data_IF_198888367104
#
_entry.id   IF_198888367104
#
_cell.length_a   1.000
_cell.length_b   1.000
_cell.length_c   1.000
_cell.angle_alpha   90.00
_cell.angle_beta   90.00
_cell.angle_gamma   90.00
#
_symmetry.space_group_name_H-M   'P 1'
#
loop_
_entity.id
_entity.type
_entity.pdbx_description
1 polymer ?
#
# COMPACT_ATOMS: atom_id res chain seq x y z
N UNK A 1 3.39 27.68 16.89
CA UNK A 1 4.15 26.33 16.38
C UNK A 1 3.90 26.48 14.66
N UNK A 2 5.09 26.49 14.03
CA UNK A 2 4.85 26.26 12.25
C UNK A 2 4.95 24.68 12.52
N UNK A 3 3.51 23.91 11.46
CA UNK A 3 3.64 22.72 11.22
C UNK A 3 4.04 22.59 9.12
N UNK A 4 4.77 21.39 9.01
CA UNK A 4 4.95 21.37 7.89
C UNK A 4 4.25 19.78 7.39
N UNK A 5 3.65 19.83 6.11
CA UNK A 5 3.45 18.45 5.75
C UNK A 5 4.07 18.20 4.39
N UNK A 6 4.66 16.49 4.14
CA UNK A 6 5.32 16.00 3.81
C UNK A 6 4.15 14.45 3.00
N UNK A 7 3.89 14.90 2.10
CA UNK A 7 3.07 13.28 1.48
C UNK A 7 3.10 13.36 -0.22
N UNK A 8 2.73 12.39 -0.38
CA UNK A 8 2.14 12.31 -1.97
C UNK A 8 0.85 11.48 -2.43
N UNK A 9 1.03 10.01 -1.25
CA UNK A 9 0.08 8.85 -0.91
C UNK A 9 -1.20 9.16 -0.48
N UNK A 10 -1.90 8.58 -1.34
CA UNK A 10 -3.77 8.80 -1.08
C UNK A 10 -4.04 8.49 1.03
N UNK A 11 -2.57 7.88 1.28
CA UNK A 11 -3.26 7.80 2.80
C UNK A 11 -3.07 9.26 3.74
N UNK A 12 -2.38 9.72 3.15
CA UNK A 12 -1.54 11.00 3.77
C UNK A 12 -2.91 12.35 3.60
N UNK A 13 -3.98 12.19 2.34
CA UNK A 13 -5.00 12.86 2.72
C UNK A 13 -6.00 13.52 3.33
N UNK A 14 -6.70 12.10 4.18
CA UNK A 14 -7.69 12.43 5.03
C UNK A 14 -7.36 12.95 6.50
N UNK A 15 -5.74 12.74 6.68
CA UNK A 15 -5.04 13.28 7.87
C UNK A 15 -4.56 14.79 7.68
N UNK A 16 -3.79 15.17 6.75
CA UNK A 16 -4.20 16.68 6.31
C UNK A 16 -4.99 17.38 6.46
N UNK A 17 -6.07 16.98 5.85
CA UNK A 17 -7.58 17.59 5.69
C UNK A 17 -7.84 17.59 7.07
N UNK A 18 -8.14 16.79 8.25
CA UNK A 18 -8.03 16.67 9.22
C UNK A 18 -7.86 17.82 10.17
N UNK A 19 -6.44 17.55 9.86
CA UNK A 19 -5.61 18.53 10.51
C UNK A 19 -5.34 20.02 10.65
N UNK A 20 -5.96 20.73 9.15
CA UNK A 20 -6.36 21.58 8.32
C UNK A 20 -7.81 21.86 8.79
N UNK A 21 -8.84 21.41 8.94
CA UNK A 21 -10.11 21.70 9.56
C UNK A 21 -10.24 22.11 10.74
N UNK A 22 -9.09 21.44 11.57
CA UNK A 22 -9.06 21.76 13.29
C UNK A 22 -7.89 23.22 13.38
N UNK A 23 -7.36 23.93 12.44
CA UNK A 23 -7.00 25.02 12.32
C UNK A 23 -5.94 25.03 12.59
N UNK A 24 -5.04 23.89 12.47
CA UNK A 24 -3.85 23.78 12.96
C UNK A 24 -3.07 24.61 12.11
N UNK A 25 -1.17 25.11 12.69
CA UNK A 25 -0.76 26.15 11.77
C UNK A 25 0.48 25.25 11.00
N UNK A 26 -0.60 24.96 9.86
CA UNK A 26 0.35 24.32 8.72
C UNK A 26 0.79 24.99 7.55
N UNK A 27 1.94 25.34 7.49
CA UNK A 27 2.44 26.85 6.62
C UNK A 27 3.00 26.21 5.32
N UNK A 28 2.97 25.02 5.10
CA UNK A 28 3.62 24.48 3.53
C UNK A 28 3.04 23.05 3.85
N UNK A 29 2.30 22.54 2.42
CA UNK A 29 2.78 21.13 1.98
C UNK A 29 3.74 20.82 0.95
N UNK A 30 4.69 19.22 1.07
CA UNK A 30 5.44 19.34 0.09
C UNK A 30 5.18 18.06 -0.47
N UNK A 31 5.31 17.85 -1.57
CA UNK A 31 4.50 16.67 -2.74
C UNK A 31 5.24 16.62 -3.98
N UNK A 32 5.49 14.92 -4.32
CA UNK A 32 6.31 14.57 -4.96
C UNK A 32 5.84 15.64 -6.59
N UNK A 33 7.03 16.23 -7.71
CA UNK A 33 6.03 16.15 -8.75
C UNK A 33 5.38 15.20 -9.33
N UNK A 34 4.57 15.92 -10.43
CA UNK A 34 3.52 14.61 -11.22
C UNK A 34 4.30 13.66 -11.93
N UNK A 35 5.45 14.08 -12.25
CA UNK A 35 6.13 13.09 -13.38
C UNK A 35 7.16 11.59 -12.18
N UNK A 36 7.17 12.20 -11.22
CA UNK A 36 7.44 11.29 -10.16
C UNK A 36 6.99 11.00 -9.44
N UNK A 37 6.05 11.44 -9.29
CA UNK A 37 4.55 10.62 -8.68
C UNK A 37 3.80 9.49 -9.10
N UNK A 38 3.89 9.74 -10.98
CA UNK A 38 2.99 8.46 -12.07
C UNK A 38 3.75 7.58 -12.03
N UNK A 39 5.50 7.22 -11.42
CA UNK A 39 5.62 6.27 -11.19
C UNK A 39 5.49 5.39 -9.90
N UNK A 40 4.50 5.93 -8.84
CA UNK A 40 4.60 5.25 -7.81
C UNK A 40 3.24 4.85 -7.75
N UNK A 41 3.04 3.99 -6.87
CA UNK A 41 1.22 3.60 -6.26
C UNK A 41 1.12 3.86 -5.96
N UNK A 42 -0.47 4.38 -5.41
CA UNK A 42 -1.18 5.46 -4.67
C UNK A 42 -1.41 6.81 -4.62
N UNK A 43 -0.21 7.36 -5.72
CA UNK A 43 -0.20 8.95 -5.59
C UNK A 43 -1.65 9.28 -5.93
N UNK A 44 -1.38 10.45 -5.19
CA UNK A 44 -3.27 11.28 -5.00
C UNK A 44 -2.59 12.97 -5.05
N UNK A 45 -3.71 13.54 -5.53
CA UNK A 45 -3.56 15.24 -6.13
C UNK A 45 -3.65 15.88 -4.54
N UNK A 46 -2.53 16.66 -3.94
CA UNK A 46 -2.52 17.37 -2.93
C UNK A 46 -3.41 18.60 -3.31
N UNK A 47 -2.86 18.92 -4.31
CA UNK A 47 -3.30 20.23 -5.28
C UNK A 47 -5.04 21.03 -4.63
N UNK A 48 -5.93 20.19 -4.43
CA UNK A 48 -7.20 20.70 -4.22
C UNK A 48 -7.17 20.69 -2.63
N UNK A 49 -6.79 19.85 -1.95
CA UNK A 49 -6.71 20.47 -0.65
C UNK A 49 -6.19 21.86 -0.18
N UNK A 50 -4.73 22.19 -0.81
CA UNK A 50 -4.16 22.91 -0.88
C UNK A 50 -4.78 23.92 -0.62
N UNK A 51 -5.63 24.19 -2.09
CA UNK A 51 -6.43 25.61 -2.42
C UNK A 51 -7.35 25.93 -1.47
N UNK A 52 -7.96 24.56 -0.99
CA UNK A 52 -9.67 24.75 -0.44
C UNK A 52 -8.84 25.71 0.96
N UNK A 53 -7.78 25.09 1.54
CA UNK A 53 -7.60 25.42 2.86
C UNK A 53 -6.29 26.72 3.09
N UNK A 54 -6.10 27.40 1.22
CA UNK A 54 -4.26 28.48 1.29
C UNK A 54 -3.59 28.20 1.78
N UNK A 55 -3.00 26.94 1.73
CA UNK A 55 -1.51 26.41 2.38
C UNK A 55 -0.93 26.03 1.20
N UNK A 56 0.58 26.97 0.62
CA UNK A 56 1.31 26.69 -0.04
C UNK A 56 1.93 25.30 -0.40
N UNK A 57 1.78 24.71 -1.53
CA UNK A 57 2.06 23.75 -1.92
C UNK A 57 3.49 23.55 -2.45
N UNK A 58 4.47 22.68 -2.34
CA UNK A 58 5.75 22.76 -3.11
C UNK A 58 5.92 21.24 -3.80
N UNK A 59 6.07 21.67 -5.11
CA UNK A 59 6.12 20.30 -5.46
C UNK A 59 7.55 19.85 -5.91
N UNK A 60 8.52 18.95 -5.45
CA UNK A 60 9.94 18.04 -5.08
C UNK A 60 10.24 16.89 -6.03
N UNK A 61 11.47 16.62 -6.34
CA UNK A 61 11.65 15.48 -7.05
C UNK A 61 11.87 14.72 -6.07
N UNK A 62 13.05 14.93 -4.76
CA UNK A 62 13.48 14.47 -3.76
C UNK A 62 13.67 15.37 -2.72
N UNK A 63 12.97 15.33 -1.29
CA UNK A 63 12.96 15.30 -0.41
C UNK A 63 14.43 15.69 0.39
N UNK A 64 15.50 15.02 -0.28
CA UNK A 64 16.81 15.10 -0.03
C UNK A 64 17.65 16.15 -1.04
N UNK A 65 17.17 16.45 -1.80
CA UNK A 65 17.93 17.27 -2.59
C UNK A 65 18.05 18.77 -2.22
N UNK A 66 19.31 19.69 -2.48
CA UNK A 66 19.17 20.85 -1.55
C UNK A 66 18.60 21.64 -1.74
N UNK A 67 18.01 21.80 -3.02
CA UNK A 67 16.71 22.89 -2.91
C UNK A 67 15.63 22.17 -2.07
N UNK A 68 15.06 21.19 -1.86
CA UNK A 68 13.80 20.82 -0.70
C UNK A 68 14.68 21.22 0.62
N UNK A 69 16.15 20.74 0.80
CA UNK A 69 16.67 21.06 2.23
C UNK A 69 16.59 22.60 2.56
N UNK A 70 16.85 23.33 1.45
CA UNK A 70 17.04 24.90 1.79
C UNK A 70 15.57 25.62 1.58
N UNK A 71 14.61 24.90 1.10
CA UNK A 71 13.21 25.40 1.20
C UNK A 71 12.44 25.14 2.36
N UNK A 72 12.64 23.32 3.10
CA UNK A 72 12.44 23.27 4.57
C UNK A 72 13.23 24.24 5.64
N UNK A 73 14.52 24.29 5.31
CA UNK A 73 15.19 25.06 6.38
C UNK A 73 14.63 26.53 6.69
N UNK A 74 14.12 27.11 5.25
CA UNK A 74 13.84 28.53 4.54
C UNK A 74 12.39 28.82 5.59
N UNK A 75 11.81 27.55 5.58
CA UNK A 75 10.45 27.65 6.19
C UNK A 75 10.26 27.38 7.29
N UNK A 76 11.42 27.62 8.68
CA UNK A 76 11.41 27.34 10.20
C UNK A 76 10.33 26.55 10.79
N UNK A 77 10.66 25.44 10.34
CA UNK A 77 9.21 24.43 10.93
C UNK A 77 9.38 24.05 12.02
N UNK A 78 8.75 24.23 12.71
CA UNK A 78 9.01 23.42 14.07
C UNK A 78 8.69 21.66 14.21
N UNK A 79 7.71 21.30 13.98
CA UNK A 79 7.13 19.52 13.60
C UNK A 79 6.71 19.77 11.92
N UNK A 80 7.20 18.78 11.51
CA UNK A 80 6.55 17.69 9.96
C UNK A 80 6.07 16.54 10.33
N UNK A 81 5.13 16.42 9.60
CA UNK A 81 3.99 15.06 9.46
C UNK A 81 4.74 14.69 7.99
N UNK A 82 5.46 13.10 7.98
CA UNK A 82 5.68 12.66 6.95
C UNK A 82 4.79 11.68 6.80
N UNK A 83 4.04 11.61 5.95
CA UNK A 83 2.20 10.72 6.01
C UNK A 83 2.38 10.35 4.65
N UNK A 84 2.76 9.11 4.38
CA UNK A 84 2.36 8.79 2.75
C UNK A 84 3.73 9.09 1.85
N UNK A 85 4.95 9.06 2.54
CA UNK A 85 5.91 9.04 1.86
C UNK A 85 7.28 7.83 1.63
N UNK A 86 7.51 7.61 0.30
CA UNK A 86 8.42 6.88 0.03
C UNK A 86 10.03 7.05 -0.05
N UNK A 87 10.52 7.78 0.43
CA UNK A 87 11.76 8.00 -0.04
C UNK A 87 12.32 8.02 1.85
N UNK A 88 13.43 7.61 2.04
CA UNK A 88 14.23 7.36 3.39
C UNK A 88 14.81 9.14 3.33
N UNK A 89 14.55 9.87 4.64
CA UNK A 89 14.90 11.13 4.63
C UNK A 89 16.66 10.83 5.33
N UNK A 90 17.39 12.03 4.55
CA UNK A 90 18.55 12.40 4.92
C UNK A 90 18.74 12.25 6.58
N UNK A 91 19.49 12.32 7.43
CA UNK A 91 19.84 12.85 8.85
C UNK A 91 19.79 14.41 8.16
N UNK A 92 20.25 15.30 7.66
CA UNK A 92 20.06 17.03 7.54
C UNK A 92 18.90 17.08 6.92
N UNK A 93 17.90 16.27 6.62
CA UNK A 93 16.65 16.86 5.89
C UNK A 93 15.78 16.49 7.30
N UNK A 94 15.57 15.42 8.09
CA UNK A 94 15.13 15.54 9.32
C UNK A 94 15.67 16.45 9.98
N UNK A 95 16.57 16.72 10.51
CA UNK A 95 17.11 18.20 11.15
C UNK A 95 16.38 19.56 10.59
N UNK A 96 16.32 19.52 9.47
CA UNK A 96 15.38 20.98 8.87
C UNK A 96 14.13 21.33 10.09
N UNK A 97 13.81 19.87 10.93
CA UNK A 97 12.36 20.46 11.71
C UNK A 97 12.91 20.47 13.25
N UNK A 98 12.77 21.59 13.85
CA UNK A 98 13.37 22.00 15.53
C UNK A 98 12.83 20.88 16.64
N UNK A 99 11.49 20.49 16.49
CA UNK A 99 11.14 19.20 17.22
C UNK A 99 11.30 18.17 16.51
N UNK A 100 11.61 17.85 15.50
CA UNK A 100 11.77 16.62 14.77
C UNK A 100 10.67 16.23 13.63
N UNK A 101 10.04 15.00 12.77
CA UNK A 101 9.45 14.60 12.13
C UNK A 101 8.63 13.10 12.35
N UNK A 102 7.53 13.19 12.27
CA UNK A 102 6.54 12.15 12.69
C UNK A 102 6.08 11.46 11.18
N UNK A 103 6.48 10.48 10.87
CA UNK A 103 5.84 9.89 10.31
C UNK A 103 4.85 8.72 10.32
N UNK A 104 4.54 7.88 9.57
CA UNK A 104 3.13 6.91 9.63
C UNK A 104 3.99 5.20 8.82
N UNK A 105 3.88 4.54 9.33
CA UNK A 105 4.54 3.02 9.00
C UNK A 105 3.07 2.05 9.39
N UNK A 106 2.57 1.68 8.27
CA UNK A 106 1.93 0.43 8.42
C UNK A 106 2.07 -0.90 8.55
N UNK A 107 2.10 -0.73 9.90
CA UNK A 107 2.65 -1.83 10.90
C UNK A 107 2.64 -1.79 12.36
N UNK A 108 2.17 -3.04 13.00
CA UNK A 108 2.36 -2.85 14.48
C UNK A 108 4.09 -3.22 14.72
N UNK A 109 5.04 -2.04 14.77
CA UNK A 109 6.14 -1.80 14.65
C UNK A 109 6.40 -2.19 16.49
N UNK A 110 7.80 -3.26 16.38
CA UNK A 110 8.76 -3.13 16.07
C UNK A 110 8.58 -4.52 14.58
N UNK A 111 7.31 -4.91 14.83
CA UNK A 111 7.45 -5.93 13.51
C UNK A 111 6.92 -5.08 12.42
N UNK A 112 7.78 -6.04 11.21
CA UNK A 112 7.62 -5.64 9.85
C UNK A 112 7.83 -4.33 9.23
N UNK A 113 8.83 -4.12 9.96
CA UNK A 113 9.82 -2.55 9.72
C UNK A 113 10.19 -2.88 7.98
N UNK A 114 10.14 -2.00 7.36
CA UNK A 114 10.72 -1.57 6.02
C UNK A 114 9.75 -1.38 5.09
N UNK A 115 9.84 -1.76 3.64
CA UNK A 115 8.49 -1.36 2.51
C UNK A 115 8.09 -2.11 2.12
N UNK A 116 6.62 -1.99 2.06
CA UNK A 116 5.51 -2.43 1.35
C UNK A 116 5.18 -3.19 2.54
N UNK A 117 4.69 -2.80 3.88
CA UNK A 117 4.35 -3.66 5.14
C UNK A 117 2.93 -4.02 4.26
N UNK A 118 1.42 -3.73 4.00
CA UNK A 118 0.96 -4.07 3.55
C UNK A 118 0.64 -5.12 2.50
N UNK A 119 1.26 -5.55 1.64
CA UNK A 119 1.87 -6.18 0.86
C UNK A 119 1.87 -7.29 1.33
N UNK A 120 3.11 -7.23 2.07
CA UNK A 120 3.72 -8.50 2.64
C UNK A 120 2.72 -9.47 4.08
N UNK A 121 2.02 -8.51 4.95
CA UNK A 121 0.99 -8.98 5.63
C UNK A 121 -0.11 -9.76 4.83
N UNK A 122 -0.65 -9.47 3.68
CA UNK A 122 -1.16 -9.93 2.92
C UNK A 122 -1.29 -10.96 2.49
N UNK A 123 0.43 -11.04 1.23
CA UNK A 123 0.86 -12.64 0.94
C UNK A 123 1.07 -13.43 1.98
N UNK A 124 1.58 -13.28 3.05
CA UNK A 124 1.98 -14.23 4.14
C UNK A 124 0.81 -14.75 4.65
N UNK A 125 -0.36 -14.22 4.06
CA UNK A 125 -1.92 -14.55 5.05
C UNK A 125 -1.71 -14.44 6.49
N UNK A 126 -1.10 -13.01 6.99
CA UNK A 126 -1.47 -12.47 8.28
C UNK A 126 -2.81 -12.08 8.66
N UNK A 127 -3.34 -12.42 10.21
CA UNK A 127 -4.55 -11.81 10.44
C UNK A 127 -4.92 -10.80 11.38
N UNK A 128 -3.29 -10.54 11.34
CA UNK A 128 -3.69 -8.75 12.11
C UNK A 128 -2.62 -8.18 11.28
N UNK A 129 -2.56 -6.70 11.30
CA UNK A 129 -1.50 -5.92 10.93
C UNK A 129 -1.65 -4.66 11.55
N UNK A 130 -1.66 -3.74 11.51
CA UNK A 130 -1.66 -2.26 12.19
C UNK A 130 -1.01 -0.97 11.36
N UNK A 131 -1.02 0.33 12.21
CA UNK A 131 -0.45 1.44 11.50
C UNK A 131 0.33 1.99 13.30
N UNK A 132 1.34 2.12 12.75
CA UNK A 132 1.93 3.54 13.59
C UNK A 132 2.74 4.55 13.48
N UNK A 133 2.28 5.11 14.45
CA UNK A 133 2.64 6.96 14.35
C UNK A 133 4.23 6.89 14.72
N UNK A 134 4.94 7.49 14.71
CA UNK A 134 6.34 7.11 14.94
C UNK A 134 7.09 8.85 14.58
N UNK A 135 7.66 8.93 15.24
CA UNK A 135 8.94 9.93 15.22
C UNK A 135 10.36 9.00 14.64
N UNK A 136 10.13 9.97 13.35
CA UNK A 136 11.14 9.27 12.51
C UNK A 136 12.97 9.76 12.94
N UNK A 137 13.72 8.81 12.63
CA UNK A 137 15.09 8.72 13.45
C UNK A 137 15.61 8.02 12.26
N UNK A 138 17.18 8.31 12.39
CA UNK A 138 18.54 8.18 11.30
C UNK A 138 18.16 6.12 10.76
N UNK A 139 17.76 5.54 11.54
CA UNK A 139 17.38 4.21 10.87
C UNK A 139 15.82 4.02 10.84
N UNK A 140 15.75 3.12 9.94
CA UNK A 140 14.66 2.61 9.16
C UNK A 140 13.59 2.36 10.15
N UNK A 141 12.47 3.04 10.26
CA UNK A 141 11.57 2.70 10.62
C UNK A 141 11.49 2.13 12.44
N UNK A 142 12.65 2.77 13.24
CA UNK A 142 13.71 2.58 14.60
C UNK A 142 12.72 3.35 15.64
N UNK A 143 12.07 4.55 15.16
CA UNK A 143 11.54 5.88 15.71
C UNK A 143 11.24 5.66 16.86
N UNK A 144 10.71 6.78 17.93
CA UNK A 144 9.65 6.40 19.40
C UNK A 144 8.49 6.45 18.47
N UNK A 145 7.30 5.02 19.16
CA UNK A 145 6.20 5.30 18.67
C UNK A 145 5.25 5.99 19.80
N UNK A 146 4.70 7.07 18.99
CA UNK A 146 3.63 8.29 19.34
C UNK A 146 2.61 7.05 19.53
N UNK A 147 2.25 6.89 19.08
CA UNK A 147 0.69 5.88 18.94
C UNK A 147 0.68 5.06 17.52
N UNK A 148 -0.60 3.10 18.16
CA UNK A 148 -0.69 2.84 17.12
C UNK A 148 -1.94 2.51 17.26
N UNK A 149 -2.51 1.30 16.09
CA UNK A 149 -3.82 1.38 15.86
C UNK A 149 -3.45 -0.41 15.27
N UNK A 150 -4.17 -1.04 15.96
CA UNK A 150 -4.59 -2.31 15.44
C UNK A 150 -5.45 -2.60 14.11
N UNK A 151 -5.12 -3.39 13.39
CA UNK A 151 -5.93 -3.19 12.12
C UNK A 151 -6.26 -5.07 12.02
N UNK A 152 -7.24 -5.63 12.18
CA UNK A 152 -7.84 -6.92 11.67
C UNK A 152 -7.39 -6.99 10.24
N UNK A 153 -7.05 -7.92 9.57
CA UNK A 153 -7.24 -8.90 8.22
C UNK A 153 -8.05 -9.46 7.97
N UNK A 154 -9.38 -10.02 7.10
CA UNK A 154 -10.11 -10.18 6.45
C UNK A 154 -9.67 -11.34 5.53
N UNK A 155 -10.01 -12.38 5.53
CA UNK A 155 -10.30 -13.17 4.02
C UNK A 155 -10.47 -12.03 2.68
N UNK A 156 -11.52 -11.18 3.03
CA UNK A 156 -12.00 -10.49 1.88
C UNK A 156 -10.93 -9.12 1.95
N UNK A 157 -9.91 -9.18 2.49
CA UNK A 157 -9.15 -7.45 2.71
C UNK A 157 -8.52 -7.79 1.38
N UNK A 158 -8.37 -6.31 0.89
CA UNK A 158 -7.36 -6.51 -0.43
C UNK A 158 -6.40 -5.26 0.18
N UNK A 159 -5.31 -4.97 -0.86
CA UNK A 159 -4.10 -3.76 -0.36
C UNK A 159 -4.68 -2.02 -0.75
N UNK A 160 -5.96 -2.13 -1.35
CA UNK A 160 -6.60 -1.37 -1.64
C UNK A 160 -7.59 -1.14 -0.08
N UNK A 161 -8.65 -2.15 0.37
CA UNK A 161 -8.70 -1.78 1.66
C UNK A 161 -8.48 -1.93 2.81
N UNK A 162 -7.23 -2.36 2.87
CA UNK A 162 -6.59 -2.23 4.21
C UNK A 162 -5.52 -0.55 3.80
N UNK A 163 -5.30 0.10 2.64
CA UNK A 163 -4.72 1.28 2.90
C UNK A 163 -5.99 2.17 3.19
N UNK A 164 -7.17 1.95 2.90
CA UNK A 164 -8.43 3.16 3.54
C UNK A 164 -8.40 2.89 4.76
N UNK A 165 -8.30 1.85 5.29
CA UNK A 165 -8.49 1.80 6.75
C UNK A 165 -6.28 2.43 7.36
N UNK A 166 -5.44 2.43 6.85
CA UNK A 166 -4.54 3.02 6.83
C UNK A 166 -4.70 4.25 7.24
N UNK A 167 -5.29 5.00 6.15
CA UNK A 167 -5.72 6.41 5.79
C UNK A 167 -6.44 7.15 6.87
N UNK A 168 -7.91 6.05 7.41
CA UNK A 168 -8.44 6.70 8.54
C UNK A 168 -7.55 6.31 9.67
N UNK A 169 -6.93 5.69 9.93
CA UNK A 169 -5.96 5.05 11.06
C UNK A 169 -4.72 6.47 11.18
N UNK A 170 -4.17 6.75 10.23
CA UNK A 170 -3.69 7.97 10.72
C UNK A 170 -4.15 9.35 10.84
N UNK A 171 -5.12 9.45 10.47
CA UNK A 171 -6.16 10.45 10.62
C UNK A 171 -6.58 10.60 12.08
N UNK A 172 -7.13 9.45 12.37
CA UNK A 172 -7.57 9.02 14.06
C UNK A 172 -6.28 8.84 14.81
N UNK A 173 -4.86 8.39 14.78
CA UNK A 173 -3.95 8.48 16.03
C UNK A 173 -3.21 10.21 15.86
N UNK A 174 -3.15 10.79 14.29
CA UNK A 174 -2.94 12.06 13.95
C UNK A 174 -3.50 13.45 15.17
N UNK A 175 -4.78 13.05 15.08
CA UNK A 175 -5.90 14.04 15.79
C UNK A 175 -5.50 13.72 17.03
N UNK A 176 -5.46 12.42 17.52
CA UNK A 176 -5.40 12.39 19.35
C UNK A 176 -4.07 12.66 19.54
N UNK A 177 -3.07 12.72 18.70
CA UNK A 177 -1.57 13.43 19.61
C UNK A 177 -1.32 15.05 19.23
N UNK A 178 -1.79 15.65 18.00
CA UNK A 178 -2.06 16.96 17.98
C UNK A 178 -2.29 17.98 18.77
N UNK A 179 -3.03 18.01 19.70
CA UNK A 179 -3.30 18.85 20.74
C UNK A 179 -1.80 18.94 21.66
N UNK A 180 -1.32 17.86 21.85
CA UNK A 180 -0.04 17.55 23.12
C UNK A 180 1.12 18.00 22.24
N UNK A 181 1.56 17.99 20.72
CA UNK A 181 2.20 17.96 19.86
C UNK A 181 2.18 19.75 19.64
N UNK A 182 0.96 20.21 19.79
CA UNK A 182 0.84 21.59 19.62
C UNK A 182 1.00 22.82 20.93
N UNK A 183 1.35 21.94 22.08
CA UNK A 183 1.39 22.19 23.02
C UNK A 183 3.21 22.06 23.30
N UNK A 184 3.87 21.78 22.42
CA UNK A 184 5.40 21.28 22.35
C UNK A 184 5.89 20.22 23.52
N UNK A 185 4.80 19.66 23.45
CA UNK A 185 5.10 18.05 23.93
C UNK A 185 5.43 17.14 22.93
N UNK A 186 6.57 16.25 23.46
CA UNK A 186 7.09 15.22 22.96
C UNK A 186 6.79 13.41 23.40
N UNK A 187 5.60 13.41 23.11
CA UNK A 187 5.45 11.69 23.30
C UNK A 187 5.91 10.94 22.46
N UNK A 188 6.22 9.52 22.91
CA UNK A 188 6.68 8.89 22.44
C UNK A 188 6.78 7.39 23.34
N UNK A 189 7.49 6.42 22.80
CA UNK A 189 7.99 5.38 23.61
C UNK A 189 8.85 4.82 23.09
N UNK A 190 10.51 3.99 23.64
CA UNK A 190 10.75 3.34 22.28
C UNK A 190 10.86 2.05 22.27
N UNK A 191 10.90 2.00 20.78
CA UNK A 191 10.79 0.32 21.04
C UNK A 191 11.00 -0.83 21.14
N UNK A 192 11.13 -2.10 21.37
CA UNK A 192 11.92 -2.79 21.20
C UNK A 192 12.75 -3.05 20.88
N UNK A 193 13.67 -3.70 20.72
CA UNK A 193 14.88 -4.42 20.18
C UNK A 193 14.43 -4.88 18.94
N UNK A 194 14.11 -5.32 17.82
CA UNK A 194 13.53 -6.36 16.65
C UNK A 194 14.76 -6.96 16.26
N UNK A 195 14.69 -8.15 16.47
CA UNK A 195 15.58 -9.20 15.92
C UNK A 195 15.16 -9.64 13.98
N UNK A 196 14.18 -9.04 13.75
CA UNK A 196 13.69 -9.47 12.28
C UNK A 196 14.60 -8.59 11.66
N UNK A 197 14.34 -9.44 10.38
CA UNK A 197 14.70 -8.50 9.05
C UNK A 197 13.88 -7.27 8.12
N UNK A 198 14.45 -6.47 8.43
CA UNK A 198 13.42 -5.53 7.45
C UNK A 198 13.11 -6.11 6.11
N UNK A 199 11.79 -5.22 5.58
CA UNK A 199 10.79 -6.42 4.40
C UNK A 199 11.10 -5.33 3.37
N UNK A 200 11.81 -6.46 2.18
CA UNK A 200 12.43 -5.90 1.21
C UNK A 200 11.66 -5.05 0.34
N UNK A 201 12.33 -3.85 -0.20
CA UNK A 201 11.44 -3.39 -1.81
C UNK A 201 10.92 -4.40 -2.50
N UNK A 202 9.12 -4.42 -3.15
CA UNK A 202 8.90 -5.04 -4.30
C UNK A 202 9.34 -4.61 -5.63
N UNK A 203 9.52 -5.05 -6.32
CA UNK A 203 9.31 -4.29 -7.85
C UNK A 203 8.30 -5.35 -8.63
N UNK A 204 7.76 -4.55 -9.98
CA UNK A 204 6.59 -5.19 -10.63
C UNK A 204 6.93 -6.28 -10.94
N UNK A 205 8.21 -7.11 -11.59
CA UNK A 205 8.41 -8.29 -11.68
C UNK A 205 8.29 -9.22 -10.55
N UNK A 206 8.10 -8.84 -8.95
CA UNK A 206 8.10 -9.75 -8.20
C UNK A 206 6.40 -10.34 -8.02
N UNK A 207 5.73 -9.60 -9.28
CA UNK A 207 4.24 -10.14 -9.32
C UNK A 207 3.68 -11.27 -9.89
N UNK A 208 5.18 -11.95 -10.63
CA UNK A 208 4.52 -12.87 -11.54
C UNK A 208 3.89 -14.23 -10.77
N UNK A 209 2.93 -14.75 -10.79
CA UNK A 209 1.78 -15.84 -10.22
C UNK A 209 2.95 -17.16 -10.58
N UNK A 210 3.15 -17.75 -9.30
CA UNK A 210 3.46 -19.41 -9.17
C UNK A 210 2.34 -19.80 -8.87
N UNK A 211 1.83 -20.63 -9.75
CA UNK A 211 0.99 -21.85 -9.53
C UNK A 211 1.17 -22.81 -8.65
N UNK A 212 2.53 -23.14 -8.80
CA UNK A 212 2.92 -24.35 -7.89
C UNK A 212 2.41 -23.95 -6.58
N UNK A 213 2.15 -22.93 -5.86
CA UNK A 213 2.09 -22.68 -4.67
C UNK A 213 0.37 -22.89 -4.13
N UNK A 214 0.19 -22.82 -2.67
CA UNK A 214 -1.00 -23.09 -2.70
C UNK A 214 -2.23 -22.08 -2.81
N UNK A 215 -3.45 -22.69 -3.09
CA UNK A 215 -4.67 -21.75 -3.76
C UNK A 215 -4.55 -20.14 -2.73
N UNK A 216 -4.43 -20.60 -1.66
CA UNK A 216 -4.74 -19.77 -0.54
C UNK A 216 -3.47 -18.66 -0.62
N UNK A 217 -2.22 -19.17 -0.93
CA UNK A 217 -0.97 -18.55 -1.00
C UNK A 217 -1.18 -17.76 -2.85
N UNK A 218 -1.42 -17.94 -3.78
CA UNK A 218 -1.62 -17.27 -5.13
C UNK A 218 -2.80 -16.43 -4.76
N UNK A 219 -4.13 -16.56 -4.04
CA UNK A 219 -5.10 -15.93 -3.87
C UNK A 219 -4.38 -14.66 -3.04
N UNK A 220 -3.80 -14.72 -1.95
CA UNK A 220 -3.16 -13.68 -0.86
C UNK A 220 -2.36 -12.84 -2.13
N UNK A 221 -1.88 -13.59 -3.00
CA UNK A 221 -0.73 -12.76 -3.78
C UNK A 221 -1.06 -11.79 -4.35
N UNK A 222 -2.89 -11.77 -5.45
CA UNK A 222 -3.42 -11.07 -6.19
C UNK A 222 -4.04 -10.42 -4.95
N UNK A 223 -4.74 -10.77 -4.20
CA UNK A 223 -5.36 -9.51 -3.36
C UNK A 223 -4.19 -8.60 -2.47
N UNK A 224 -2.96 -8.85 -2.55
CA UNK A 224 -1.98 -8.10 -1.77
C UNK A 224 -1.68 -7.48 -3.29
N UNK A 225 -1.39 -7.28 -4.53
CA UNK A 225 -1.24 -6.58 -5.62
C UNK A 225 -2.05 -5.69 -6.18
N UNK A 226 -3.25 -6.08 -6.11
CA UNK A 226 -4.17 -5.69 -6.53
C UNK A 226 -4.12 -4.08 -7.02
N UNK A 227 -5.49 -3.04 -7.37
CA UNK A 227 -5.07 -1.91 -7.74
C UNK A 227 -4.97 -1.15 -5.87
N UNK A 228 -3.76 -0.11 -5.74
CA UNK A 228 -3.19 0.59 -6.81
C UNK A 228 -1.78 0.14 -6.78
N UNK A 229 -1.43 -0.54 -6.69
CA UNK A 229 -0.25 -2.02 -7.45
C UNK A 229 -0.24 -2.36 -8.59
N UNK A 230 0.95 -3.13 -9.47
CA UNK A 230 1.15 -3.09 -10.70
C UNK A 230 0.10 -4.61 -11.17
N UNK A 231 -0.14 -4.92 -10.38
CA UNK A 231 -1.15 -6.53 -10.41
C UNK A 231 -0.31 -7.59 -9.74
N UNK A 232 -0.36 -8.65 -9.66
CA UNK A 232 0.14 -10.22 -10.06
C UNK A 232 -0.62 -10.36 -11.47
N UNK A 233 0.23 -11.31 -12.62
CA UNK A 233 0.52 -11.62 -13.59
C UNK A 233 1.10 -12.76 -14.06
N UNK A 234 0.60 -13.65 -15.35
CA UNK A 234 1.20 -14.61 -15.91
C UNK A 234 1.19 -14.35 -17.06
N UNK A 235 1.35 -15.56 -17.75
CA UNK A 235 0.80 -15.43 -19.77
C UNK A 235 -0.03 -16.63 -19.40
N UNK A 236 -0.71 -16.79 -20.76
CA UNK A 236 -1.78 -17.25 -21.34
C UNK A 236 -1.73 -17.31 -22.65
N UNK A 237 -1.25 -18.42 -23.42
CA UNK A 237 -1.26 -18.74 -24.92
C UNK A 237 -0.21 -17.03 -25.46
N UNK A 238 0.72 -17.17 -24.72
CA UNK A 238 1.82 -16.28 -25.26
C UNK A 238 1.50 -14.81 -24.82
N UNK A 239 0.25 -14.64 -23.96
CA UNK A 239 0.18 -13.48 -23.76
C UNK A 239 -0.08 -12.96 -22.50
N UNK A 240 0.22 -11.42 -21.85
CA UNK A 240 0.10 -11.35 -20.85
C UNK A 240 -0.89 -11.02 -19.86
N UNK A 241 -1.25 -11.46 -18.91
CA UNK A 241 -2.26 -11.13 -18.26
C UNK A 241 -2.32 -10.49 -17.12
N UNK A 242 -2.52 -9.24 -16.75
CA UNK A 242 -2.49 -9.43 -15.41
C UNK A 242 -3.97 -10.13 -14.55
N UNK A 243 -4.34 -10.27 -13.43
CA UNK A 243 -4.81 -10.74 -12.50
C UNK A 243 -5.46 -9.54 -11.07
N UNK A 244 -6.34 -9.16 -11.48
CA UNK A 244 -7.02 -7.73 -10.76
C UNK A 244 -7.36 -8.33 -9.31
N UNK A 245 -8.45 -9.44 -9.55
CA UNK A 245 -9.26 -10.20 -8.66
C UNK A 245 -9.20 -11.41 -8.85
N UNK A 246 -9.56 -12.60 -7.53
CA UNK A 246 -10.12 -13.76 -7.64
C UNK A 246 -10.53 -13.63 -6.24
N UNK A 247 -11.07 -15.31 -6.37
CA UNK A 247 -11.46 -16.06 -4.94
C UNK A 247 -11.05 -17.25 -5.10
N UNK A 248 -11.40 -17.45 -3.87
CA UNK A 248 -10.87 -18.95 -3.60
C UNK A 248 -12.50 -20.00 -3.69
N UNK A 249 -11.95 -20.82 -4.44
CA UNK A 249 -13.12 -21.80 -4.42
C UNK A 249 -13.38 -23.10 -3.54
N UNK A 250 -14.62 -22.77 -2.69
CA UNK A 250 -14.74 -23.48 -1.83
C UNK A 250 -14.99 -25.31 -2.18
N UNK A 251 -14.20 -26.15 -1.72
CA UNK A 251 -14.42 -27.55 -1.54
C UNK A 251 -13.70 -27.79 -2.95
N UNK A 252 -13.13 -27.11 -3.65
CA UNK A 252 -11.87 -27.93 -4.76
C UNK A 252 -10.88 -28.47 -4.24
N UNK A 253 -10.78 -28.75 -3.14
CA UNK A 253 -10.21 -29.89 -2.84
C UNK A 253 -10.10 -31.51 -3.47
N UNK A 254 -9.51 -31.29 -3.95
CA UNK A 254 -10.07 -32.67 -5.28
C UNK A 254 -10.49 -32.80 -6.39
N UNK A 255 -10.93 -31.73 -6.99
CA UNK A 255 -11.46 -30.92 -8.66
C UNK A 255 -10.29 -30.50 -9.00
N UNK A 256 -9.10 -30.75 -8.65
CA UNK A 256 -7.62 -30.59 -9.37
C UNK A 256 -6.85 -31.55 -9.60
N UNK A 257 -7.42 -32.92 -9.32
CA UNK A 257 -6.68 -34.14 -9.17
C UNK A 257 -6.33 -34.48 -10.45
N UNK A 258 -5.12 -34.71 -10.73
CA UNK A 258 -4.93 -34.81 -12.00
C UNK A 258 -4.78 -33.98 -12.86
N UNK A 259 -4.80 -32.56 -12.26
CA UNK A 259 -4.30 -31.10 -13.51
C UNK A 259 -3.04 -30.58 -12.56
N UNK A 260 -2.07 -29.97 -13.79
CA UNK A 260 -0.85 -29.33 -13.62
C UNK A 260 -1.18 -28.09 -13.34
N UNK A 261 -0.94 -27.40 -12.20
CA UNK A 261 -1.02 -26.15 -11.72
C UNK A 261 -0.37 -25.34 -12.88
N UNK A 262 -1.55 -24.65 -12.84
CA UNK A 262 -1.59 -23.42 -13.93
C UNK A 262 -2.77 -23.59 -15.00
N UNK A 263 -2.98 -25.12 -14.99
CA UNK A 263 -4.28 -25.43 -15.71
C UNK A 263 -5.56 -24.94 -15.76
N UNK A 264 -5.82 -24.37 -17.02
CA UNK A 264 -7.08 -23.72 -16.42
C UNK A 264 -8.38 -25.18 -16.75
N UNK A 265 -9.32 -25.39 -15.81
CA UNK A 265 -10.27 -26.20 -15.14
C UNK A 265 -11.36 -26.02 -16.02
N UNK A 266 -11.72 -24.45 -16.67
CA UNK A 266 -12.79 -23.87 -17.07
C UNK A 266 -13.91 -22.98 -16.25
N UNK A 267 -14.88 -22.46 -17.36
CA UNK A 267 -15.67 -21.87 -16.46
C UNK A 267 -16.49 -21.98 -14.71
N UNK A 268 -16.48 -20.74 -14.27
CA UNK A 268 -17.96 -20.53 -13.34
C UNK A 268 -18.34 -19.99 -13.88
N UNK A 269 -20.01 -20.40 -13.48
CA UNK A 269 -21.30 -19.25 -14.25
C UNK A 269 -21.88 -19.41 -13.18
N UNK A 270 -22.64 -18.06 -12.65
CA UNK A 270 -23.13 -18.24 -11.63
C UNK A 270 -24.29 -16.67 -12.02
N UNK A 271 -25.49 -16.66 -11.75
CA UNK A 271 -26.31 -15.95 -11.29
C UNK A 271 -25.97 -14.45 -10.75
N UNK A 272 -24.90 -14.32 -9.69
CA UNK A 272 -24.45 -13.02 -9.79
C UNK A 272 -23.06 -13.29 -10.56
N UNK A 273 -23.44 -12.34 -11.40
CA UNK A 273 -22.26 -12.17 -12.63
C UNK A 273 -20.75 -11.36 -12.08
N UNK A 274 -20.25 -10.95 -10.88
CA UNK A 274 -19.41 -10.83 -10.71
C UNK A 274 -18.91 -11.74 -9.79
N UNK A 275 -19.56 -13.00 -9.64
CA UNK A 275 -18.73 -14.71 -9.21
C UNK A 275 -18.17 -15.68 -10.58
N UNK A 276 -18.86 -15.12 -11.81
CA UNK A 276 -18.12 -15.94 -12.96
C UNK A 276 -16.88 -14.95 -13.42
N UNK A 277 -16.15 -16.42 -13.83
CA UNK A 277 -14.92 -16.16 -14.09
C UNK A 277 -13.94 -17.79 -14.37
N UNK A 278 -13.09 -17.88 -14.47
CA UNK A 278 -11.96 -18.67 -15.01
C UNK A 278 -11.30 -20.01 -14.04
N UNK A 279 -11.61 -21.21 -13.53
CA UNK A 279 -10.76 -21.93 -12.92
C UNK A 279 -9.36 -21.85 -13.09
N UNK A 280 -8.67 -21.87 -12.08
CA UNK A 280 -7.07 -22.45 -11.95
C UNK A 280 -6.55 -23.46 -11.52
N UNK A 281 -6.00 -24.33 -11.68
CA UNK A 281 -5.35 -24.98 -10.69
C UNK A 281 -4.21 -24.19 -10.03
N UNK A 282 -4.24 -24.81 -8.93
CA UNK A 282 -3.16 -24.46 -7.75
C UNK A 282 -2.60 -25.66 -7.27
N UNK A 283 -1.34 -26.48 -6.84
CA UNK A 283 -0.59 -27.19 -6.03
C UNK A 283 -1.94 -28.25 -5.39
N UNK A 284 -2.88 -27.74 -4.39
CA UNK A 284 -3.91 -28.87 -3.74
C UNK A 284 -5.19 -28.36 -4.07
N UNK A 285 -5.39 -27.23 -4.53
CA UNK A 285 -6.61 -26.70 -4.75
C UNK A 285 -6.85 -25.70 -6.60
N UNK A 286 -8.05 -24.83 -6.18
CA UNK A 286 -7.78 -24.04 -7.42
C UNK A 286 -8.72 -22.50 -6.93
N UNK A 287 -8.10 -21.56 -7.46
CA UNK A 287 -8.42 -20.22 -7.61
C UNK A 287 -9.14 -20.13 -8.82
N UNK A 288 -10.54 -19.16 -8.64
CA UNK A 288 -11.15 -18.56 -9.32
C UNK A 288 -10.32 -17.12 -10.42
N UNK A 289 -10.66 -16.35 -11.34
CA UNK A 289 -10.10 -15.68 -11.92
C UNK A 289 -11.31 -14.93 -11.88
N UNK A 290 -11.30 -13.49 -11.65
CA UNK A 290 -12.73 -12.88 -11.85
C UNK A 290 -12.52 -11.61 -12.41
N UNK A 291 -11.59 -10.98 -12.64
CA UNK A 291 -11.46 -10.17 -13.10
C UNK A 291 -9.21 -9.99 -13.62
N UNK A 292 -9.05 -10.03 -15.22
CA UNK A 292 -8.03 -10.10 -15.48
C UNK A 292 -8.32 -8.54 -16.73
N UNK A 293 -6.56 -8.69 -16.81
CA UNK A 293 -6.45 -7.11 -18.06
C UNK A 293 -4.89 -7.87 -18.96
N UNK A 294 -5.31 -7.83 -19.92
CA UNK A 294 -4.18 -8.23 -21.02
C UNK A 294 -3.35 -6.87 -21.16
N UNK A 295 -1.92 -6.71 -22.11
CA UNK A 295 -1.10 -5.58 -22.23
C UNK A 295 -1.87 -4.78 -22.94
N UNK A 296 -2.63 -4.84 -24.08
CA UNK A 296 -3.40 -4.04 -24.70
C UNK A 296 -4.43 -3.33 -24.05
N UNK A 297 -4.67 -3.72 -22.73
CA UNK A 297 -5.71 -2.59 -22.13
C UNK A 297 -7.01 -3.68 -22.00
N UNK A 298 -6.89 -4.92 -23.08
CA UNK A 298 -8.52 -5.56 -22.87
C UNK A 298 -8.71 -6.35 -21.29
N UNK A 299 -9.68 -5.56 -20.61
CA UNK A 299 -10.27 -6.18 -20.06
C UNK A 299 -11.59 -7.49 -19.69
N UNK A 300 -11.11 -8.36 -19.29
CA UNK A 300 -12.05 -9.04 -19.30
C UNK A 300 -12.74 -9.42 -17.42
N UNK A 301 -14.31 -9.86 -17.30
CA UNK A 301 -14.43 -9.92 -15.84
C UNK A 301 -15.61 -10.77 -15.88
N UNK A 302 -15.89 -11.10 -15.31
CA UNK A 302 -17.70 -11.63 -15.18
C UNK A 302 -18.13 -12.67 -16.51
N UNK A 303 -19.01 -12.82 -16.95
CA UNK A 303 -19.70 -13.67 -17.92
C UNK A 303 -18.59 -13.11 -19.10
N UNK A 304 -18.05 -12.07 -19.67
CA UNK A 304 -17.07 -11.78 -20.56
C UNK A 304 -15.61 -12.43 -20.14
N UNK A 305 -14.93 -12.85 -18.79
CA UNK A 305 -14.33 -13.60 -18.95
C UNK A 305 -14.65 -15.71 -18.83
N UNK A 306 -15.42 -16.13 -18.72
CA UNK A 306 -16.42 -16.89 -18.04
C UNK A 306 -16.21 -17.41 -19.29
N UNK A 307 -17.15 -16.81 -20.71
CA UNK A 307 -16.86 -17.10 -21.86
C UNK A 307 -15.84 -17.39 -23.08
N UNK A 308 -14.67 -17.44 -22.35
CA UNK A 308 -13.08 -17.59 -22.73
C UNK A 308 -12.97 -18.99 -23.45
N UNK A 309 -12.50 -19.17 -24.25
CA UNK A 309 -12.23 -20.59 -24.84
C UNK A 309 -10.76 -21.01 -24.14
N UNK A 310 -10.52 -20.92 -22.41
CA UNK A 310 -9.21 -21.21 -22.07
C UNK A 310 -9.06 -22.75 -21.09
N UNK A 311 -10.39 -23.47 -21.08
CA UNK A 311 -10.61 -24.39 -20.71
C UNK A 311 -9.33 -25.41 -21.26
N UNK A 312 -8.50 -26.27 -20.40
CA UNK A 312 -7.25 -27.01 -20.83
C UNK A 312 -6.19 -26.51 -21.62
N UNK A 313 -6.10 -24.70 -21.48
CA UNK A 313 -4.91 -23.61 -21.21
C UNK A 313 -4.12 -24.03 -20.45
N UNK A 314 -2.74 -24.00 -20.33
CA UNK A 314 -1.94 -23.79 -19.20
C UNK A 314 -1.33 -22.06 -19.17
N UNK A 315 -1.32 -21.75 -17.65
CA UNK A 315 -0.62 -20.21 -17.62
C UNK A 315 1.27 -20.81 -17.36
N UNK A 316 1.65 -20.48 -17.74
CA UNK A 316 3.15 -20.01 -17.73
C UNK A 316 3.73 -19.35 -17.21
N UNK A 317 5.12 -18.75 -17.08
CA UNK A 317 6.07 -17.97 -16.55
C UNK A 317 6.57 -17.02 -17.77
N UNK A 318 6.03 -17.29 -19.16
CA UNK A 318 6.47 -16.39 -20.07
C UNK A 318 8.13 -17.20 -20.68
#
# INVERSE_FOLDING_TARGET
>A
MKLGWVGFHMEGIPALEAVLEAGAPVVAVLTLKPEVAASRSGAADYRPLCRRFGVPLHEVTSINDPESRTLLQGLGLDLVFVIGWSQILAPETLASARLGMIGAHASLLPKNRGSAPINWVLIRGEHITGNSLIWLANAVDAGDVIDQTELPITPYDTCATLYERVAASNRDMIMRVLPRLLRGEHPGRPQPRSEGAVLPRRRPADGLIDWNQEACAVYNMIRALTKPYPGAFGWLDGRRWTVWQAALLPGAAGATAGLAPGEVLGPVISPDESACGQVVACRSAAVTLLQVEADDGTLLRGRQLAEQDWAGKSWDHG
#
